data_IF_004474152420
#
_entry.id   IF_004474152420
#
_cell.length_a   1.000
_cell.length_b   1.000
_cell.length_c   1.000
_cell.angle_alpha   90.00
_cell.angle_beta   90.00
_cell.angle_gamma   90.00
#
_symmetry.space_group_name_H-M   'P 1'
#
loop_
_entity.id
_entity.type
_entity.pdbx_description
1 polymer ?
#
# COMPACT_ATOMS: atom_id res chain seq x y z
N UNK A 1 0.75 31.13 15.88
CA UNK A 1 -0.36 30.32 15.30
C UNK A 1 -0.22 30.69 13.84
N UNK A 2 0.41 29.64 12.99
CA UNK A 2 -0.15 29.36 11.73
C UNK A 2 -1.42 29.39 10.97
N UNK A 3 -1.23 30.30 9.85
CA UNK A 3 -2.35 30.64 8.86
C UNK A 3 -3.28 29.69 8.65
N UNK A 4 -2.60 28.24 8.75
CA UNK A 4 -3.41 26.67 8.20
C UNK A 4 -4.07 26.43 9.15
N UNK A 5 -3.99 26.63 10.24
CA UNK A 5 -4.66 25.91 11.62
C UNK A 5 -5.54 26.71 11.76
N UNK A 6 -5.64 28.33 11.46
CA UNK A 6 -7.14 28.98 11.76
C UNK A 6 -8.26 28.95 10.71
N UNK A 7 -7.41 28.97 9.52
CA UNK A 7 -8.06 28.01 8.32
C UNK A 7 -9.27 27.02 8.80
N UNK A 8 -8.54 25.86 9.04
CA UNK A 8 -9.29 24.71 9.41
C UNK A 8 -10.16 24.39 10.19
N UNK A 9 -10.23 25.60 11.42
CA UNK A 9 -11.29 25.84 12.30
C UNK A 9 -12.34 26.42 11.82
N UNK A 10 -11.87 28.04 10.87
CA UNK A 10 -12.84 28.73 10.65
C UNK A 10 -13.70 28.23 9.90
N UNK A 11 -13.35 27.55 8.85
CA UNK A 11 -13.73 27.15 7.61
C UNK A 11 -13.84 25.55 7.23
N UNK A 12 -14.57 24.44 8.11
CA UNK A 12 -14.33 23.02 7.73
C UNK A 12 -15.18 22.52 6.63
N UNK A 13 -15.76 23.59 5.42
CA UNK A 13 -16.38 23.25 4.27
C UNK A 13 -15.43 23.31 2.94
N UNK A 14 -14.43 24.15 3.16
CA UNK A 14 -13.36 24.67 2.36
C UNK A 14 -12.90 23.41 2.41
N UNK A 15 -11.81 22.87 3.74
CA UNK A 15 -11.49 22.02 3.67
C UNK A 15 -11.80 20.61 2.79
N UNK A 16 -12.69 20.10 3.47
CA UNK A 16 -13.71 18.84 2.48
C UNK A 16 -13.77 19.46 1.47
N UNK A 17 -14.06 20.64 0.74
CA UNK A 17 -13.78 20.82 -0.93
C UNK A 17 -12.45 20.85 -1.27
N UNK A 18 -11.58 21.54 -0.97
CA UNK A 18 -9.68 21.18 -1.43
C UNK A 18 -9.18 19.74 -1.38
N UNK A 19 -10.09 18.98 -0.11
CA UNK A 19 -9.26 17.43 -0.88
C UNK A 19 -9.68 17.03 -2.14
N UNK A 20 -10.48 17.25 -2.81
CA UNK A 20 -10.78 16.90 -3.83
C UNK A 20 -10.00 17.65 -5.10
N UNK A 21 -9.20 19.00 -4.78
CA UNK A 21 -8.68 20.00 -5.72
C UNK A 21 -7.97 19.56 -5.65
N UNK A 22 -7.09 19.58 -7.24
CA UNK A 22 -5.85 19.41 -8.05
C UNK A 22 -5.20 20.47 -7.43
N UNK A 23 -4.13 20.49 -6.41
CA UNK A 23 -3.21 21.77 -6.06
C UNK A 23 -1.82 21.34 -6.63
N UNK A 24 -1.26 19.77 -6.51
CA UNK A 24 -0.05 19.51 -6.86
C UNK A 24 0.28 19.41 -8.48
N UNK A 25 1.56 19.46 -8.85
CA UNK A 25 1.82 19.26 -10.28
C UNK A 25 2.30 18.61 -10.17
N UNK A 26 2.31 16.75 -10.81
CA UNK A 26 3.03 15.38 -10.55
C UNK A 26 3.28 15.03 -11.84
N UNK A 27 4.29 14.99 -12.54
CA UNK A 27 4.23 14.64 -13.91
C UNK A 27 3.78 15.81 -14.79
N UNK A 28 3.74 16.42 -14.30
CA UNK A 28 3.14 17.77 -15.95
C UNK A 28 1.85 17.83 -15.79
N UNK A 29 0.93 17.00 -14.78
CA UNK A 29 -0.17 16.75 -14.57
C UNK A 29 -0.85 17.53 -13.25
N UNK A 30 -1.65 18.16 -13.07
CA UNK A 30 -1.98 18.73 -11.61
C UNK A 30 -3.01 17.11 -10.77
N UNK A 31 -2.92 16.96 -9.99
CA UNK A 31 -3.15 16.11 -9.17
C UNK A 31 -3.62 16.89 -7.32
N UNK A 32 -4.89 15.98 -7.31
CA UNK A 32 -5.08 15.96 -5.89
C UNK A 32 -4.45 15.34 -4.67
N UNK A 33 -4.16 15.82 -3.86
CA UNK A 33 -3.60 15.54 -2.39
C UNK A 33 -4.24 14.13 -2.15
N UNK A 34 -5.47 13.75 -2.04
CA UNK A 34 -5.99 12.49 -2.12
C UNK A 34 -5.84 11.27 -3.37
N UNK A 35 -4.89 11.58 -3.99
CA UNK A 35 -4.89 10.34 -4.91
C UNK A 35 -3.67 10.03 -4.97
N UNK A 36 -2.48 10.77 -3.98
CA UNK A 36 -1.00 10.52 -3.52
C UNK A 36 -0.79 10.10 -2.21
N UNK A 37 0.10 9.12 -2.20
CA UNK A 37 0.57 8.52 -1.15
C UNK A 37 1.62 8.95 -0.24
N UNK A 38 1.47 8.68 1.29
CA UNK A 38 2.45 9.70 2.03
C UNK A 38 3.78 8.52 1.71
N UNK A 39 5.14 9.70 1.26
CA UNK A 39 6.55 8.80 1.42
C UNK A 39 7.05 8.66 2.58
N UNK A 40 6.65 8.51 3.70
CA UNK A 40 6.82 8.68 5.12
C UNK A 40 5.98 7.06 5.71
N UNK A 41 5.02 6.56 4.99
CA UNK A 41 4.73 4.95 5.23
C UNK A 41 5.41 4.21 4.67
N UNK A 42 6.24 3.38 5.17
CA UNK A 42 7.39 2.44 4.39
C UNK A 42 6.57 1.94 3.94
N UNK A 43 5.24 0.89 4.08
CA UNK A 43 4.78 0.24 3.02
C UNK A 43 4.23 0.84 2.11
N UNK A 44 3.81 2.28 1.77
CA UNK A 44 3.55 2.80 0.81
C UNK A 44 4.49 3.03 -0.29
N UNK A 45 6.01 3.35 0.44
CA UNK A 45 7.35 3.68 -0.35
C UNK A 45 7.72 2.30 -1.30
N UNK A 46 7.63 1.39 0.05
CA UNK A 46 8.35 0.38 -0.70
C UNK A 46 7.44 -0.68 -1.82
N UNK A 47 5.89 -0.59 -1.76
CA UNK A 47 5.04 -1.28 -3.11
C UNK A 47 5.40 0.33 -4.09
N UNK A 48 5.25 1.02 -3.63
CA UNK A 48 5.53 2.11 -5.49
C UNK A 48 6.60 2.47 -5.29
N UNK A 49 7.49 2.05 -5.12
CA UNK A 49 9.50 2.26 -5.47
C UNK A 49 9.74 2.34 -6.92
N UNK A 50 8.74 1.47 -7.89
CA UNK A 50 8.39 1.83 -9.50
C UNK A 50 7.73 2.90 -9.84
N UNK A 51 7.19 3.33 -9.46
CA UNK A 51 5.92 4.68 -9.27
C UNK A 51 6.50 5.91 -8.74
N UNK A 52 7.13 6.26 -9.11
CA UNK A 52 7.78 8.14 -8.69
C UNK A 52 6.13 8.87 -8.44
N UNK A 53 5.38 8.74 -9.29
CA UNK A 53 3.91 9.74 -9.54
C UNK A 53 2.93 9.12 -8.79
N UNK A 54 3.16 8.84 -7.98
CA UNK A 54 2.19 7.60 -6.65
C UNK A 54 2.48 8.47 -5.56
N UNK A 55 3.47 9.16 -5.46
CA UNK A 55 4.15 10.65 -4.34
C UNK A 55 4.10 12.11 -4.74
N UNK A 56 3.79 12.82 -3.69
CA UNK A 56 3.87 14.02 -4.07
C UNK A 56 5.59 14.33 -4.22
N UNK A 57 5.94 15.33 -5.20
CA UNK A 57 7.25 15.69 -5.55
C UNK A 57 8.13 16.37 -4.57
N UNK A 58 9.44 16.24 -4.70
CA UNK A 58 10.25 16.66 -3.37
C UNK A 58 10.18 18.07 -3.10
N UNK A 59 9.62 19.10 -3.80
CA UNK A 59 9.32 20.20 -3.46
C UNK A 59 8.23 20.41 -2.69
N UNK A 60 7.18 19.95 -2.37
CA UNK A 60 5.96 19.68 -1.68
C UNK A 60 6.09 19.21 -0.43
N UNK A 61 7.81 18.62 -0.31
CA UNK A 61 7.88 17.74 0.96
C UNK A 61 8.53 18.64 2.11
N UNK A 62 7.83 19.36 2.64
CA UNK A 62 8.69 20.56 3.68
C UNK A 62 7.59 20.47 4.56
N UNK A 63 7.74 20.59 6.41
CA UNK A 63 7.15 19.99 7.00
C UNK A 63 5.87 21.05 7.27
N UNK A 64 5.60 21.95 6.19
CA UNK A 64 4.29 22.90 6.45
C UNK A 64 3.55 22.90 5.20
N UNK A 65 4.09 22.23 3.89
CA UNK A 65 3.29 21.30 2.77
C UNK A 65 2.73 19.82 3.77
N UNK A 66 3.70 18.83 4.23
CA UNK A 66 3.45 17.65 4.68
C UNK A 66 1.98 17.52 5.71
N UNK A 67 2.22 18.67 6.96
CA UNK A 67 0.90 18.74 7.35
C UNK A 67 -0.58 18.76 6.46
N UNK A 68 -0.25 20.37 5.72
CA UNK A 68 -1.29 20.77 4.78
C UNK A 68 -1.58 19.15 3.87
N UNK A 69 -0.94 18.81 3.15
CA UNK A 69 -1.29 17.47 2.62
C UNK A 69 -1.88 16.52 3.23
N UNK A 70 -1.35 15.93 4.61
CA UNK A 70 -2.11 15.23 5.04
C UNK A 70 -3.83 15.88 5.45
N UNK A 71 -3.85 16.75 5.79
CA UNK A 71 -5.33 17.62 6.24
C UNK A 71 -6.21 17.58 4.79
N UNK A 72 -5.34 17.64 3.51
CA UNK A 72 -6.03 17.35 2.69
C UNK A 72 -6.38 15.93 2.16
N UNK A 73 -5.95 15.01 2.86
CA UNK A 73 -6.25 13.80 2.44
C UNK A 73 -5.36 12.82 1.49
N UNK A 74 -3.77 13.16 1.62
CA UNK A 74 -2.70 12.61 1.29
C UNK A 74 -2.84 11.49 2.14
N UNK A 75 -2.70 9.81 1.28
CA UNK A 75 -3.39 9.29 2.03
C UNK A 75 -1.75 8.27 2.82
N UNK A 76 -1.83 8.43 3.76
CA UNK A 76 -0.68 8.08 5.50
C UNK A 76 -0.94 7.00 5.65
N UNK A 77 -2.26 6.48 5.34
CA UNK A 77 -2.69 5.05 6.07
C UNK A 77 -3.06 4.03 4.73
N UNK A 78 -2.53 2.64 4.90
CA UNK A 78 -2.61 1.62 4.42
C UNK A 78 -4.45 1.23 5.10
N UNK A 79 -5.32 1.77 4.28
CA UNK A 79 -6.61 1.27 4.48
C UNK A 79 -7.47 0.60 3.46
N UNK A 80 -9.03 0.37 3.59
CA UNK A 80 -9.14 -0.78 2.42
C UNK A 80 -9.08 -0.56 1.09
N UNK A 81 -9.33 1.23 1.15
CA UNK A 81 -9.31 1.24 -0.31
C UNK A 81 -7.79 1.08 -1.06
N UNK A 82 -6.95 1.96 -0.25
CA UNK A 82 -5.86 1.99 -0.32
C UNK A 82 -4.83 0.63 -0.70
N UNK A 83 -5.44 -0.43 0.57
CA UNK A 83 -4.65 -1.90 0.29
C UNK A 83 -5.05 -2.55 -1.23
N UNK A 84 -6.93 -1.99 -1.64
CA UNK A 84 -7.10 -3.03 -3.23
C UNK A 84 -6.19 -1.86 -3.81
N UNK A 85 -6.16 -0.82 -4.00
CA UNK A 85 -4.99 0.09 -4.83
C UNK A 85 -3.20 -0.74 -4.84
N UNK A 86 -2.92 -0.65 -3.60
CA UNK A 86 -1.64 -1.40 -3.38
C UNK A 86 -1.83 -2.80 -4.08
N UNK A 87 -2.84 -3.35 -4.12
CA UNK A 87 -3.14 -4.96 -4.87
C UNK A 87 -2.69 -4.54 -6.36
N UNK A 88 -3.54 -4.25 -6.58
CA UNK A 88 -4.24 -4.09 -8.33
C UNK A 88 -2.09 -3.14 -8.67
N UNK A 89 -1.67 -2.95 -7.70
CA UNK A 89 -0.48 -2.05 -8.37
C UNK A 89 0.39 -3.32 -8.22
N UNK A 90 0.70 -4.25 -7.26
CA UNK A 90 1.67 -5.42 -7.25
C UNK A 90 1.17 -6.81 -8.04
N UNK A 91 -0.37 -6.62 -8.82
CA UNK A 91 -0.92 -7.63 -10.13
C UNK A 91 -0.77 -7.04 -11.28
N UNK A 92 -0.34 -5.59 -11.62
CA UNK A 92 -0.16 -4.72 -12.65
C UNK A 92 1.29 -4.80 -13.08
N UNK A 93 2.26 -5.31 -12.31
CA UNK A 93 3.48 -5.40 -12.51
C UNK A 93 3.60 -7.10 -12.59
N UNK A 94 2.80 -7.81 -11.95
CA UNK A 94 3.04 -9.11 -12.27
C UNK A 94 3.05 -9.69 -13.83
N UNK A 95 4.79 -10.43 -14.32
CA UNK A 95 4.55 -11.10 -15.06
C UNK A 95 5.08 -12.69 -14.79
N UNK A 96 5.63 -13.68 -15.79
CA UNK A 96 5.59 -15.15 -15.09
C UNK A 96 6.97 -15.01 -16.52
N UNK A 97 8.29 -15.73 -15.95
CA UNK A 97 8.14 -16.11 -14.35
C UNK A 97 8.20 -14.73 -13.24
N UNK A 98 7.77 -15.24 -11.80
CA UNK A 98 7.21 -13.97 -10.95
C UNK A 98 8.36 -13.30 -10.63
N UNK A 99 8.77 -11.86 -10.76
CA UNK A 99 10.24 -11.64 -10.36
C UNK A 99 10.52 -11.59 -8.71
N UNK A 100 11.59 -11.80 -8.49
CA UNK A 100 11.58 -11.54 -6.40
C UNK A 100 11.11 -10.28 -5.81
N UNK A 101 11.56 -8.58 -7.11
CA UNK A 101 10.78 -7.66 -5.87
C UNK A 101 9.54 -7.23 -6.28
N UNK A 102 8.81 -8.16 -6.97
CA UNK A 102 7.36 -8.18 -6.74
C UNK A 102 6.72 -9.01 -6.18
N UNK A 103 7.20 -10.75 -5.90
CA UNK A 103 7.02 -11.30 -4.75
C UNK A 103 6.99 -10.39 -3.37
N UNK A 104 7.97 -9.95 -3.06
CA UNK A 104 8.51 -9.12 -1.83
C UNK A 104 7.70 -8.25 -1.46
N UNK A 105 6.87 -6.98 -2.50
CA UNK A 105 5.87 -6.43 -2.38
C UNK A 105 4.80 -7.24 -1.96
N UNK A 106 3.93 -8.06 -2.51
CA UNK A 106 2.74 -9.09 -2.74
C UNK A 106 3.23 -9.40 -0.90
N UNK A 107 4.32 -10.40 -0.48
CA UNK A 107 4.58 -10.69 0.90
C UNK A 107 4.48 -9.53 1.90
N UNK A 108 4.47 -8.51 1.58
CA UNK A 108 4.57 -7.44 2.15
C UNK A 108 3.71 -6.90 2.47
N UNK A 109 2.86 -6.78 1.78
CA UNK A 109 1.06 -6.27 1.68
C UNK A 109 0.06 -7.59 2.15
N UNK A 110 0.68 -8.64 2.06
CA UNK A 110 0.02 -9.70 2.54
C UNK A 110 0.03 -9.82 3.96
N UNK A 111 1.36 -9.61 4.31
CA UNK A 111 1.58 -9.28 5.89
C UNK A 111 1.25 -8.44 6.72
N UNK A 112 1.13 -7.30 6.18
CA UNK A 112 0.20 -5.45 6.40
C UNK A 112 -0.90 -5.77 6.59
N UNK A 113 -1.71 -6.96 6.04
CA UNK A 113 -3.03 -7.24 6.37
C UNK A 113 -3.49 -8.17 7.39
N UNK A 114 -2.41 -8.86 7.64
CA UNK A 114 -2.75 -10.26 8.75
C UNK A 114 -2.59 -9.33 9.49
N UNK A 115 -1.45 -8.49 10.42
CA UNK A 115 -1.29 -7.92 10.94
C UNK A 115 -2.01 -6.70 11.96
N UNK A 116 -3.06 -6.36 10.93
CA UNK A 116 -4.08 -5.46 10.85
C UNK A 116 -5.35 -6.22 10.31
N UNK A 117 -5.62 -7.29 10.92
CA UNK A 117 -6.64 -7.87 10.31
C UNK A 117 -8.03 -7.56 10.69
N UNK A 118 -7.98 -7.05 11.80
CA UNK A 118 -9.56 -6.38 12.44
C UNK A 118 -9.99 -4.78 11.43
N UNK A 119 -9.12 -4.63 11.00
CA UNK A 119 -9.62 -3.20 10.48
C UNK A 119 -10.10 -3.51 9.17
N UNK A 120 -9.52 -4.56 8.66
CA UNK A 120 -9.29 -4.87 7.00
C UNK A 120 -10.88 -5.87 7.23
N UNK A 121 -10.87 -7.00 7.64
CA UNK A 121 -11.72 -8.09 6.96
C UNK A 121 -13.42 -7.62 7.19
N UNK A 122 -14.05 -7.36 5.86
CA UNK A 122 -15.43 -7.51 5.91
C UNK A 122 -15.46 -7.97 4.56
N UNK A 123 -17.05 -8.97 4.26
CA UNK A 123 -17.12 -9.43 3.04
C UNK A 123 -17.40 -8.63 2.03
N UNK A 124 -17.08 -7.19 1.75
CA UNK A 124 -17.19 -6.51 0.34
C UNK A 124 -15.80 -6.77 0.27
N UNK A 125 -14.84 -6.22 1.01
CA UNK A 125 -13.65 -6.12 1.07
C UNK A 125 -12.76 -7.45 1.07
N UNK A 126 -12.97 -8.82 1.12
CA UNK A 126 -12.82 -9.94 0.59
C UNK A 126 -13.35 -10.39 -0.57
N UNK A 127 -14.57 -10.17 -1.06
CA UNK A 127 -14.83 -10.06 -2.53
C UNK A 127 -14.13 -8.91 -3.39
N UNK A 128 -13.49 -7.90 -2.96
CA UNK A 128 -12.78 -7.10 -4.03
C UNK A 128 -11.75 -7.62 -3.90
N UNK A 129 -10.88 -8.01 -2.65
CA UNK A 129 -9.42 -8.84 -2.95
C UNK A 129 -9.17 -9.93 -3.66
N UNK A 130 -10.25 -11.06 -3.46
CA UNK A 130 -10.18 -12.02 -4.20
C UNK A 130 -10.31 -12.26 -5.68
N UNK A 131 -10.74 -10.78 -6.50
CA UNK A 131 -10.43 -11.06 -7.87
C UNK A 131 -9.16 -10.30 -8.28
N UNK A 132 -8.14 -10.06 -7.27
CA UNK A 132 -6.58 -9.09 -7.80
C UNK A 132 -5.54 -10.57 -7.67
N UNK A 133 -4.51 -10.68 -8.64
CA UNK A 133 -4.13 -11.79 -8.45
C UNK A 133 -2.86 -11.48 -7.99
N UNK A 134 -2.82 -10.32 -6.47
CA UNK A 134 -1.46 -9.91 -6.09
C UNK A 134 -0.76 -10.88 -4.74
N UNK A 135 -1.44 -12.33 -4.89
CA UNK A 135 -1.15 -13.28 -4.10
C UNK A 135 -0.38 -14.44 -4.80
N UNK A 136 1.14 -14.20 -4.43
CA UNK A 136 2.10 -15.11 -4.73
C UNK A 136 1.80 -16.53 -4.48
N UNK A 137 1.46 -17.70 -5.26
CA UNK A 137 1.39 -18.59 -5.22
C UNK A 137 2.65 -19.66 -5.11
N UNK A 138 3.23 -19.50 -3.89
CA UNK A 138 4.61 -20.28 -3.69
C UNK A 138 3.77 -21.64 -3.45
N UNK A 139 4.40 -22.43 -4.78
CA UNK A 139 3.92 -23.48 -4.61
C UNK A 139 4.68 -24.52 -3.76
N UNK A 140 4.20 -24.57 -2.19
CA UNK A 140 4.88 -25.42 -1.40
C UNK A 140 4.99 -26.85 -1.95
N UNK A 141 6.49 -26.41 -2.01
CA UNK A 141 7.15 -28.30 -2.85
C UNK A 141 7.34 -29.16 -1.80
N UNK A 142 5.88 -29.86 -1.40
CA UNK A 142 5.66 -31.43 -0.43
C UNK A 142 6.80 -31.93 -0.41
N UNK A 143 7.88 -32.27 -1.72
CA UNK A 143 8.74 -32.78 -1.70
C UNK A 143 9.82 -33.12 -1.00
N UNK A 144 9.91 -31.88 0.10
CA UNK A 144 11.27 -32.42 1.44
C UNK A 144 10.98 -32.73 2.46
N UNK A 145 9.37 -33.64 2.51
CA UNK A 145 8.97 -33.86 3.56
C UNK A 145 9.45 -35.74 3.73
N UNK A 146 10.42 -35.62 3.05
CA UNK A 146 11.01 -37.49 3.83
C UNK A 146 11.78 -36.91 4.58
N UNK A 147 11.13 -37.55 5.49
CA UNK A 147 11.70 -37.63 7.33
C UNK A 147 13.01 -38.97 7.29
N UNK A 148 13.77 -38.89 7.66
CA UNK A 148 14.88 -40.09 7.92
C UNK A 148 14.49 -41.11 8.68
N UNK A 149 13.43 -41.99 8.53
CA UNK A 149 13.51 -42.84 9.18
C UNK A 149 14.40 -44.30 9.10
N UNK A 150 15.28 -44.17 9.39
CA UNK A 150 16.05 -44.92 10.20
C UNK A 150 15.44 -45.81 10.99
N UNK A 151 14.49 -47.15 10.42
CA UNK A 151 14.01 -47.52 11.31
C UNK A 151 14.81 -48.75 11.68
N UNK A 152 15.67 -49.45 12.73
CA UNK A 152 16.81 -50.80 13.07
C UNK A 152 15.96 -51.91 12.63
N UNK A 153 16.79 -52.65 11.77
CA UNK A 153 16.44 -54.41 11.80
C UNK A 153 17.48 -54.79 12.81
N UNK A 154 17.03 -55.51 13.48
CA UNK A 154 17.64 -56.79 14.14
C UNK A 154 17.40 -58.19 13.76
N UNK A 155 18.47 -59.19 14.14
CA UNK A 155 18.35 -60.65 13.70
C UNK A 155 19.00 -61.00 12.85
N UNK A 156 20.00 -62.08 13.15
CA UNK A 156 20.12 -63.26 14.45
C UNK A 156 21.23 -63.48 15.07
#
# INVERSE_FOLDING_TARGET
>A
KDRWSSLKQETPTIMETLKGVPILVVDHVLTAPCHLMDPKNDILRDLFDDDPTAFPPVEYRTEAWEEMLLDLGLRSKVDRDTFVECAQHVDKLRREPLPPAIANKASRLLRHMIENENDFFNPQFARKISTIKFVPVERIDLSSAKGNGGGGGGGA
#
